data_IF_116757934049
#
_entry.id   IF_116757934049
#
_cell.length_a   1.000
_cell.length_b   1.000
_cell.length_c   1.000
_cell.angle_alpha   90.00
_cell.angle_beta   90.00
_cell.angle_gamma   90.00
#
_symmetry.space_group_name_H-M   'P 1'
#
loop_
_entity.id
_entity.type
_entity.pdbx_description
1 polymer ?
#
# COMPACT_ATOMS: atom_id res chain seq x y z
N UNK A 1 -38.61 -4.02 51.60
CA UNK A 1 -37.34 -4.27 50.87
C UNK A 1 -36.27 -3.52 51.00
N UNK A 2 -35.04 -4.30 51.68
CA UNK A 2 -33.84 -3.86 51.86
C UNK A 2 -33.21 -3.38 50.30
N UNK A 3 -33.00 -1.98 49.73
CA UNK A 3 -32.55 -1.92 48.55
C UNK A 3 -30.97 -1.79 48.83
N UNK A 4 -30.32 -2.71 48.14
CA UNK A 4 -28.65 -2.76 48.44
C UNK A 4 -28.06 -1.42 47.45
N UNK A 5 -27.41 -0.29 47.63
CA UNK A 5 -26.78 0.16 47.40
C UNK A 5 -25.32 -0.30 46.90
N UNK A 6 -25.03 -0.30 45.71
CA UNK A 6 -23.82 -0.54 45.53
C UNK A 6 -23.13 0.72 44.81
N UNK A 7 -21.93 1.12 46.15
CA UNK A 7 -20.87 1.97 45.86
C UNK A 7 -20.00 1.41 44.24
N UNK A 8 -19.49 2.48 43.97
CA UNK A 8 -18.69 2.46 42.12
C UNK A 8 -17.10 1.60 43.24
N UNK A 9 -16.77 0.61 42.57
CA UNK A 9 -15.25 0.29 42.54
C UNK A 9 -14.67 1.37 42.43
N UNK A 10 -13.77 1.81 42.96
CA UNK A 10 -12.60 2.82 42.85
C UNK A 10 -11.48 2.02 41.74
N UNK A 11 -11.36 2.55 40.73
CA UNK A 11 -10.06 2.18 39.68
C UNK A 11 -8.51 2.17 40.41
N UNK A 12 -7.75 0.77 40.18
CA UNK A 12 -6.90 1.41 40.67
C UNK A 12 -5.69 1.98 40.21
N UNK A 13 -4.76 2.98 41.10
CA UNK A 13 -4.10 3.39 40.50
C UNK A 13 -3.22 2.98 39.41
N UNK A 14 -3.21 3.69 38.35
CA UNK A 14 -2.37 3.03 36.96
C UNK A 14 -0.96 3.88 37.14
N UNK A 15 0.12 2.82 37.38
CA UNK A 15 1.31 2.62 37.83
C UNK A 15 1.90 3.69 36.74
N UNK A 16 2.92 4.73 37.62
CA UNK A 16 3.78 5.70 36.76
C UNK A 16 4.18 5.04 35.66
N UNK A 17 4.62 5.35 34.51
CA UNK A 17 5.32 4.95 33.23
C UNK A 17 6.52 5.39 33.57
N UNK A 18 7.44 3.70 33.31
CA UNK A 18 8.75 4.11 33.40
C UNK A 18 9.41 5.25 32.32
N UNK A 19 10.39 5.21 33.16
CA UNK A 19 11.26 5.94 32.61
C UNK A 19 11.52 5.52 31.27
N UNK A 20 11.60 6.15 30.01
CA UNK A 20 11.92 5.63 28.68
C UNK A 20 13.20 5.07 28.97
N UNK A 21 13.51 3.49 28.75
CA UNK A 21 14.96 3.04 29.30
C UNK A 21 16.00 3.46 27.79
N UNK A 22 17.27 2.99 27.67
CA UNK A 22 18.06 2.93 26.87
C UNK A 22 17.66 2.69 25.85
N UNK A 23 17.47 3.50 24.45
CA UNK A 23 17.23 2.49 23.39
C UNK A 23 17.48 1.49 22.72
N UNK A 24 17.04 0.61 22.32
CA UNK A 24 17.65 -0.67 21.83
C UNK A 24 18.49 -0.96 20.53
N UNK A 25 18.90 0.73 20.21
CA UNK A 25 19.23 0.67 18.87
C UNK A 25 19.88 2.01 19.00
N UNK A 26 21.61 1.97 18.37
CA UNK A 26 22.34 3.25 18.40
C UNK A 26 22.33 3.69 17.40
N UNK A 27 22.50 5.14 17.83
CA UNK A 27 22.31 6.27 16.68
C UNK A 27 22.93 6.02 15.44
N UNK A 28 24.28 5.25 15.95
CA UNK A 28 24.85 4.78 14.43
C UNK A 28 24.45 3.72 14.04
N UNK A 29 23.69 2.59 14.27
CA UNK A 29 22.95 1.42 13.35
C UNK A 29 21.55 2.11 12.84
N UNK A 30 20.80 3.12 13.99
CA UNK A 30 19.60 3.64 12.77
C UNK A 30 19.91 4.76 11.58
N UNK A 31 21.60 5.12 11.43
CA UNK A 31 21.78 6.11 10.41
C UNK A 31 22.06 5.20 9.70
N UNK A 32 22.98 4.09 9.79
CA UNK A 32 23.29 3.20 8.50
C UNK A 32 22.12 2.38 7.98
N UNK A 33 21.14 2.39 8.82
CA UNK A 33 20.09 1.57 8.27
C UNK A 33 19.57 2.65 7.50
N UNK A 34 19.20 3.76 7.95
CA UNK A 34 18.74 4.71 7.10
C UNK A 34 19.16 5.18 5.78
N UNK A 35 20.66 5.39 5.53
CA UNK A 35 21.50 5.50 4.21
C UNK A 35 21.60 4.23 4.08
N UNK A 36 21.77 2.89 4.04
CA UNK A 36 21.23 1.52 3.27
C UNK A 36 19.73 1.61 2.75
N UNK A 37 18.82 1.76 3.11
CA UNK A 37 17.12 2.06 2.49
C UNK A 37 17.07 3.28 1.58
N UNK A 38 17.90 4.32 1.55
CA UNK A 38 18.13 5.44 0.82
C UNK A 38 18.58 4.87 -0.31
N UNK A 39 19.80 4.10 -0.27
CA UNK A 39 20.65 3.86 -1.27
C UNK A 39 20.06 2.70 -2.01
N UNK A 40 18.47 2.03 -1.63
CA UNK A 40 18.25 0.70 -2.84
C UNK A 40 17.45 1.23 -3.77
N UNK A 41 18.14 0.68 -4.94
CA UNK A 41 17.57 1.17 -6.47
C UNK A 41 16.40 0.75 -6.59
N UNK A 42 15.49 1.35 -7.33
CA UNK A 42 14.34 1.04 -7.97
C UNK A 42 14.27 -0.01 -8.48
N UNK A 43 13.20 -1.21 -8.43
CA UNK A 43 13.10 -2.33 -9.32
C UNK A 43 12.48 -2.23 -10.73
N UNK A 44 13.66 -2.24 -11.85
CA UNK A 44 13.20 -2.71 -13.34
C UNK A 44 12.18 -3.14 -13.52
N UNK A 45 11.46 -2.72 -14.35
CA UNK A 45 10.12 -3.02 -14.99
C UNK A 45 10.36 -4.14 -16.42
N UNK A 46 9.60 -5.32 -16.13
CA UNK A 46 9.62 -6.08 -16.63
C UNK A 46 8.82 -6.71 -17.75
N UNK A 47 8.97 -6.85 -19.33
CA UNK A 47 8.16 -7.16 -20.04
C UNK A 47 7.82 -6.26 -20.60
N UNK A 48 7.94 -5.24 -20.73
CA UNK A 48 7.21 -3.72 -21.51
C UNK A 48 6.80 -3.63 -22.93
N UNK A 49 7.41 -4.36 -23.52
CA UNK A 49 7.75 -4.45 -24.80
C UNK A 49 6.12 -5.89 -25.12
N UNK A 50 6.00 -6.36 -24.49
CA UNK A 50 5.31 -7.21 -25.04
C UNK A 50 3.54 -6.98 -24.88
N UNK A 51 3.23 -7.01 -25.90
CA UNK A 51 2.05 -6.59 -26.70
C UNK A 51 0.79 -6.55 -25.74
N UNK A 52 0.63 -7.70 -24.94
CA UNK A 52 -0.15 -8.03 -23.79
C UNK A 52 -0.07 -7.42 -22.53
N UNK A 53 1.34 -6.92 -22.26
CA UNK A 53 1.40 -6.21 -20.75
C UNK A 53 1.27 -4.54 -21.33
N UNK A 54 1.63 -4.26 -22.64
CA UNK A 54 1.53 -2.68 -22.99
C UNK A 54 -0.51 -2.76 -23.27
N UNK A 55 -1.11 -3.45 -23.97
CA UNK A 55 -2.53 -3.71 -23.79
C UNK A 55 -3.01 -3.32 -22.41
N UNK A 56 -2.84 -4.33 -20.93
CA UNK A 56 -2.77 -4.15 -20.05
C UNK A 56 -2.62 -2.52 -19.22
N UNK A 57 -1.41 -2.46 -19.92
CA UNK A 57 -1.31 -0.73 -19.28
C UNK A 57 -2.17 0.73 -19.59
N UNK A 58 -2.70 0.36 -21.12
CA UNK A 58 -4.12 1.05 -21.52
C UNK A 58 -5.04 0.47 -20.86
N UNK A 59 -5.22 -0.75 -20.61
CA UNK A 59 -6.89 -0.78 -19.68
C UNK A 59 -7.11 -0.15 -18.27
N UNK A 60 -5.31 -0.24 -17.48
CA UNK A 60 -5.14 0.35 -16.49
C UNK A 60 -5.64 1.76 -16.45
N UNK A 61 -5.14 2.25 -17.38
CA UNK A 61 -5.05 4.15 -17.78
C UNK A 61 -6.98 4.05 -17.64
N UNK A 62 -7.00 3.76 -19.10
CA UNK A 62 -8.23 3.48 -19.34
C UNK A 62 -10.00 3.32 -18.08
N UNK A 63 -9.76 2.67 -17.18
CA UNK A 63 -10.48 2.09 -16.36
C UNK A 63 -10.22 3.25 -15.18
N UNK A 64 -9.09 4.04 -15.29
CA UNK A 64 -8.63 4.94 -14.02
C UNK A 64 -7.96 4.29 -12.51
N UNK A 65 -7.54 3.52 -13.44
CA UNK A 65 -6.51 2.74 -11.90
C UNK A 65 -5.46 4.15 -11.74
N UNK A 66 -4.99 4.34 -12.67
CA UNK A 66 -3.39 5.48 -13.01
C UNK A 66 -3.98 6.59 -11.85
N UNK A 67 -5.67 7.08 -11.71
CA UNK A 67 -5.91 8.04 -10.30
C UNK A 67 -5.26 8.05 -9.65
N UNK A 68 -5.28 7.05 -9.06
CA UNK A 68 -4.28 7.11 -7.58
C UNK A 68 -3.11 6.66 -7.48
N UNK A 69 -3.25 4.95 -8.57
CA UNK A 69 -1.75 4.45 -8.89
C UNK A 69 -1.39 5.01 -10.12
N UNK A 70 -0.91 6.63 -10.14
CA UNK A 70 0.12 6.81 -10.84
C UNK A 70 1.67 6.72 -11.42
N UNK A 71 1.56 6.35 -12.92
CA UNK A 71 2.68 5.47 -13.63
C UNK A 71 4.00 6.26 -12.91
N UNK A 72 4.31 7.51 -13.02
CA UNK A 72 5.60 8.31 -13.06
C UNK A 72 5.64 9.01 -12.09
N UNK A 73 6.94 9.26 -11.93
CA UNK A 73 7.23 10.09 -10.40
C UNK A 73 8.61 10.84 -10.50
N UNK A 74 8.99 11.72 -10.04
CA UNK A 74 10.71 12.39 -10.09
C UNK A 74 10.93 12.48 -8.87
N UNK A 75 11.74 12.06 -8.31
CA UNK A 75 12.43 12.11 -7.21
C UNK A 75 13.11 13.50 -7.26
N UNK A 76 13.37 13.91 -5.58
CA UNK A 76 13.57 15.57 -5.48
C UNK A 76 15.24 15.69 -5.72
N UNK A 77 15.87 16.56 -5.55
CA UNK A 77 17.29 17.28 -5.72
C UNK A 77 18.11 16.42 -4.09
N UNK A 78 17.57 16.61 -3.31
CA UNK A 78 17.59 16.29 -1.69
C UNK A 78 17.82 14.87 -1.46
N UNK A 79 17.51 13.89 -2.41
CA UNK A 79 18.62 12.37 -2.33
C UNK A 79 19.35 12.13 -2.28
N UNK A 80 20.26 10.71 -2.55
CA UNK A 80 21.66 10.36 -2.31
C UNK A 80 21.63 10.56 -4.24
N UNK A 81 22.69 11.40 -4.54
CA UNK A 81 22.92 11.58 -5.76
C UNK A 81 22.39 10.26 -7.38
N UNK A 82 23.09 9.02 -6.42
CA UNK A 82 22.13 7.74 -7.61
C UNK A 82 20.77 8.08 -7.59
N UNK A 83 19.90 8.66 -7.17
CA UNK A 83 18.26 8.61 -6.42
C UNK A 83 17.72 9.84 -7.11
N UNK A 84 18.51 11.35 -6.98
CA UNK A 84 18.64 12.10 -6.77
C UNK A 84 17.37 12.55 -8.37
N UNK A 85 17.18 13.41 -8.43
CA UNK A 85 16.32 13.60 -9.80
C UNK A 85 15.52 12.82 -10.83
N UNK A 86 15.46 11.21 -10.23
CA UNK A 86 15.54 10.09 -10.84
C UNK A 86 13.74 10.05 -11.47
N UNK A 87 13.86 9.87 -12.92
CA UNK A 87 11.99 9.93 -13.46
C UNK A 87 12.05 7.90 -12.80
N UNK A 88 10.64 7.54 -11.90
CA UNK A 88 10.86 6.15 -11.90
C UNK A 88 9.01 5.53 -11.80
N UNK A 89 9.15 4.70 -11.67
CA UNK A 89 8.21 4.25 -12.22
C UNK A 89 7.20 3.35 -11.01
N UNK A 90 7.00 4.15 -9.75
CA UNK A 90 6.07 3.52 -8.57
C UNK A 90 4.44 3.19 -8.65
N UNK A 91 3.78 3.43 -10.13
CA UNK A 91 2.12 3.32 -9.53
C UNK A 91 1.56 3.59 -8.48
N UNK A 92 2.31 4.99 -8.37
CA UNK A 92 1.44 5.27 -7.02
C UNK A 92 1.53 7.15 -6.99
N UNK A 93 0.53 8.00 -6.01
CA UNK A 93 0.95 8.81 -5.60
C UNK A 93 0.88 9.28 -4.44
N UNK A 94 1.19 8.33 -3.48
CA UNK A 94 1.57 8.64 -2.28
C UNK A 94 0.67 8.95 -1.29
N UNK A 95 -0.67 9.36 -1.36
CA UNK A 95 -1.72 9.98 -1.12
C UNK A 95 -2.55 9.15 -0.27
N UNK A 96 -3.36 9.61 0.67
CA UNK A 96 -4.29 8.66 1.58
C UNK A 96 -6.06 9.12 0.56
N UNK A 97 -6.35 7.58 0.70
CA UNK A 97 -7.73 7.97 -0.43
C UNK A 97 -8.43 6.86 0.83
N UNK A 98 -9.35 7.12 0.44
CA UNK A 98 -10.88 6.59 1.60
C UNK A 98 -10.92 5.29 0.37
N UNK A 99 -10.78 3.92 0.85
CA UNK A 99 -11.43 2.44 0.47
C UNK A 99 -12.42 1.91 0.86
N UNK A 100 -13.48 2.80 1.65
CA UNK A 100 -14.62 2.18 2.28
C UNK A 100 -14.75 1.30 3.64
N UNK A 101 -15.43 1.48 3.93
CA UNK A 101 -15.63 0.88 5.40
C UNK A 101 -15.48 -0.45 5.18
N UNK A 102 -15.26 -1.58 4.30
CA UNK A 102 -15.08 -3.07 4.34
C UNK A 102 -13.22 -2.94 4.10
N UNK A 103 -13.09 -1.91 4.35
CA UNK A 103 -11.01 -1.56 4.05
C UNK A 103 -10.68 -1.16 5.82
N UNK A 104 -11.86 -0.82 6.55
CA UNK A 104 -11.64 0.12 7.44
C UNK A 104 -10.43 -0.65 8.73
N UNK A 105 -10.08 0.22 9.63
CA UNK A 105 -8.99 -0.71 10.49
C UNK A 105 -8.78 0.24 11.36
N UNK A 106 -7.82 -0.22 12.79
CA UNK A 106 -7.59 0.81 13.73
C UNK A 106 -7.32 1.99 13.25
N UNK A 107 -7.46 3.24 13.55
CA UNK A 107 -7.52 4.41 13.10
C UNK A 107 -5.92 4.75 13.30
N UNK A 108 -4.70 5.39 12.30
CA UNK A 108 -3.28 5.56 12.17
C UNK A 108 -3.16 6.96 12.38
N UNK A 109 -2.83 7.90 13.17
CA UNK A 109 -2.64 9.13 13.65
C UNK A 109 -4.01 9.84 12.66
N UNK A 110 -3.68 10.73 11.75
CA UNK A 110 -4.69 11.48 11.01
C UNK A 110 -5.50 11.06 10.32
N UNK A 111 -4.89 9.25 9.66
CA UNK A 111 -6.26 9.27 8.76
C UNK A 111 -7.55 7.88 9.48
N UNK A 112 -8.39 8.57 8.96
CA UNK A 112 -9.70 8.24 8.99
C UNK A 112 -9.37 6.16 9.08
N UNK A 113 -10.03 5.31 9.36
CA UNK A 113 -10.10 3.72 9.60
C UNK A 113 -10.49 3.09 8.16
N UNK A 114 -10.75 3.93 7.06
CA UNK A 114 -10.55 3.44 5.88
C UNK A 114 -9.79 4.00 4.79
N UNK A 115 -9.06 4.72 5.44
CA UNK A 115 -7.38 5.94 4.49
C UNK A 115 -6.92 4.79 4.71
N UNK A 116 -6.21 4.59 3.20
CA UNK A 116 -4.73 3.56 2.61
C UNK A 116 -4.06 4.93 2.22
N UNK A 117 -2.83 4.55 2.40
CA UNK A 117 -1.82 5.33 1.68
C UNK A 117 -1.59 4.56 0.03
N UNK A 118 -1.67 5.15 -1.04
CA UNK A 118 -1.65 4.49 -2.13
C UNK A 118 -0.46 3.27 -2.03
N UNK A 119 -0.11 1.26 -2.13
CA UNK A 119 0.81 1.56 -2.01
C UNK A 119 1.58 1.47 -3.69
N UNK A 120 3.01 1.89 -4.16
CA UNK A 120 3.46 1.36 -5.01
C UNK A 120 3.20 -0.02 -5.45
N UNK A 121 3.00 -0.01 -6.72
CA UNK A 121 3.06 -1.23 -7.74
C UNK A 121 4.21 -1.93 -8.20
N UNK A 122 5.02 -0.90 -7.93
CA UNK A 122 6.46 -1.66 -8.76
C UNK A 122 6.88 -2.92 -7.55
N UNK A 123 7.44 -3.55 -8.32
CA UNK A 123 7.74 -5.12 -7.61
C UNK A 123 6.67 -5.91 -7.34
N UNK A 124 5.02 -5.88 -7.68
CA UNK A 124 4.13 -6.19 -7.40
C UNK A 124 4.14 -7.70 -7.54
N UNK A 125 4.58 -7.94 -9.34
CA UNK A 125 4.77 -9.31 -9.91
C UNK A 125 6.43 -10.05 -8.93
N UNK A 126 7.04 -9.66 -8.57
CA UNK A 126 7.85 -9.76 -7.54
C UNK A 126 7.65 -10.64 -5.86
N UNK A 127 6.53 -10.41 -5.51
CA UNK A 127 6.22 -10.84 -4.66
C UNK A 127 5.85 -12.23 -3.45
N UNK A 128 6.08 -12.85 -4.60
CA UNK A 128 5.53 -14.13 -5.00
C UNK A 128 6.89 -14.80 -4.87
N UNK A 129 8.05 -14.59 -5.59
CA UNK A 129 8.67 -14.99 -5.96
C UNK A 129 10.21 -14.47 -4.36
N UNK A 130 9.77 -13.63 -4.18
CA UNK A 130 10.50 -13.31 -3.11
C UNK A 130 9.69 -13.48 -1.46
N UNK A 131 8.91 -13.48 -0.90
CA UNK A 131 8.31 -13.71 -0.29
C UNK A 131 7.38 -15.16 0.17
N UNK A 132 7.42 -16.37 -0.83
CA UNK A 132 6.77 -17.17 -0.81
C UNK A 132 5.08 -17.42 -1.01
N UNK A 133 3.99 -16.36 -0.71
CA UNK A 133 3.66 -16.39 -1.23
C UNK A 133 2.61 -14.80 -1.51
N UNK A 134 1.68 -14.41 -1.80
CA UNK A 134 0.71 -13.39 -2.78
C UNK A 134 -0.60 -13.05 -1.72
N UNK A 135 0.18 -12.26 -0.47
CA UNK A 135 -0.89 -11.36 0.35
C UNK A 135 -0.82 -10.35 0.00
N UNK A 136 -1.82 -9.66 -0.60
CA UNK A 136 -2.19 -8.39 -0.71
C UNK A 136 -2.79 -7.75 0.47
N UNK A 137 -2.88 -6.06 -0.30
CA UNK A 137 -4.11 -5.49 0.63
C UNK A 137 -3.18 -5.26 2.50
N UNK A 138 -3.11 -4.17 3.13
CA UNK A 138 -3.14 -4.01 4.61
C UNK A 138 -2.72 -5.07 5.10
N UNK A 139 -3.84 -5.91 5.11
CA UNK A 139 -3.62 -6.83 6.43
C UNK A 139 -3.85 -8.10 5.51
N UNK A 140 -3.43 -8.53 4.63
CA UNK A 140 -3.10 -9.91 3.91
C UNK A 140 -4.22 -10.84 3.21
N UNK A 141 -5.62 -9.87 3.04
CA UNK A 141 -6.51 -10.79 3.09
C UNK A 141 -6.63 -10.73 1.38
N UNK A 142 -6.02 -10.17 0.44
CA UNK A 142 -6.34 -11.14 -0.57
C UNK A 142 -4.97 -11.45 -1.05
N UNK A 143 -5.33 -12.73 -2.13
CA UNK A 143 -4.32 -13.94 -2.15
C UNK A 143 -4.37 -13.68 -4.14
N UNK A 144 -4.75 -12.67 -4.62
CA UNK A 144 -4.35 -12.42 -6.38
C UNK A 144 -4.95 -10.92 -6.46
N UNK A 145 -4.31 -10.63 -7.23
CA UNK A 145 -4.70 -9.13 -7.89
C UNK A 145 -5.89 -9.18 -7.94
N UNK A 146 -6.57 -9.91 -8.26
CA UNK A 146 -7.82 -9.75 -8.65
C UNK A 146 -8.86 -9.73 -7.62
N UNK A 147 -8.38 -10.50 -6.63
CA UNK A 147 -9.17 -10.32 -5.42
C UNK A 147 -8.78 -8.76 -4.77
N UNK A 148 -7.45 -8.61 -4.77
CA UNK A 148 -7.44 -7.44 -3.81
C UNK A 148 -8.40 -5.73 -5.16
N UNK A 149 -8.46 -6.26 -6.14
CA UNK A 149 -9.07 -5.41 -7.31
C UNK A 149 -10.34 -4.69 -6.32
N UNK A 150 -11.23 -6.09 -6.67
CA UNK A 150 -12.53 -6.37 -5.67
C UNK A 150 -12.78 -6.15 -4.67
N UNK A 151 -11.59 -5.92 -3.58
CA UNK A 151 -11.76 -5.40 -1.92
C UNK A 151 -11.48 -3.99 -2.00
N UNK A 152 -11.57 -3.08 -3.36
CA UNK A 152 -11.24 -1.54 -3.28
C UNK A 152 -13.03 -0.84 -3.50
N UNK A 153 -13.20 0.05 -2.67
CA UNK A 153 -13.93 0.08 -2.10
C UNK A 153 -14.38 2.09 -2.33
N UNK A 154 -14.83 2.55 -1.40
CA UNK A 154 -15.04 4.33 -1.25
C UNK A 154 -14.79 5.05 -2.86
N UNK A 155 -13.47 5.59 -2.74
CA UNK A 155 -13.44 6.49 -3.87
C UNK A 155 -12.78 5.32 -5.05
N UNK A 156 -12.73 4.41 -5.06
CA UNK A 156 -12.28 3.21 -5.78
C UNK A 156 -13.31 2.70 -6.42
N UNK A 157 -14.92 2.71 -5.77
CA UNK A 157 -16.00 1.94 -6.28
C UNK A 157 -16.27 1.88 -7.76
N UNK A 158 -16.07 3.24 -8.59
CA UNK A 158 -16.21 3.52 -10.14
C UNK A 158 -15.34 2.66 -10.79
N UNK A 159 -14.11 2.25 -10.61
CA UNK A 159 -12.99 1.93 -11.11
C UNK A 159 -13.44 0.15 -10.81
N UNK A 160 -13.52 0.04 -9.63
CA UNK A 160 -13.87 -1.61 -9.40
C UNK A 160 -14.69 -2.42 -10.06
N UNK A 161 -16.27 -1.64 -10.32
CA UNK A 161 -17.14 -1.77 -11.15
C UNK A 161 -17.29 -1.73 -12.36
N UNK A 162 -16.05 -0.99 -13.10
CA UNK A 162 -15.67 -0.78 -14.38
C UNK A 162 -14.47 -2.20 -14.59
N UNK A 163 -13.96 -2.64 -13.76
CA UNK A 163 -12.89 -3.53 -13.80
C UNK A 163 -14.16 -4.86 -13.74
N UNK A 164 -15.10 -4.72 -13.38
CA UNK A 164 -16.10 -6.29 -13.01
C UNK A 164 -16.92 -6.22 -14.66
N UNK A 165 -17.07 -5.16 -15.57
CA UNK A 165 -17.26 -5.36 -16.86
C UNK A 165 -16.25 -5.40 -17.80
N UNK A 166 -15.39 -5.37 -17.58
CA UNK A 166 -14.13 -5.95 -18.14
C UNK A 166 -14.75 -7.74 -19.15
N UNK A 167 -14.21 -7.70 -19.87
CA UNK A 167 -14.13 -9.21 -21.01
C UNK A 167 -13.38 -9.91 -20.21
N UNK A 168 -13.06 -11.35 -19.85
CA UNK A 168 -12.35 -11.93 -19.97
C UNK A 168 -10.58 -11.94 -20.48
N UNK A 169 -10.51 -11.63 -21.63
CA UNK A 169 -9.37 -11.46 -21.97
C UNK A 169 -8.95 -9.66 -21.72
N UNK A 170 -10.11 -8.71 -21.71
CA UNK A 170 -9.25 -7.85 -20.67
C UNK A 170 -8.83 -8.07 -19.41
N UNK A 171 -9.27 -8.21 -19.27
CA UNK A 171 -8.97 -8.91 -17.58
C UNK A 171 -7.30 -9.43 -17.54
N UNK A 172 -7.55 -10.34 -18.50
CA UNK A 172 -6.38 -11.43 -18.26
C UNK A 172 -5.15 -10.29 -18.85
N UNK A 173 -5.33 -9.60 -19.53
CA UNK A 173 -4.47 -8.13 -20.08
C UNK A 173 -3.27 -6.98 -19.20
N UNK A 174 -5.06 -6.94 -17.78
CA UNK A 174 -5.06 -5.96 -17.13
C UNK A 174 -4.16 -6.84 -15.95
N UNK A 175 -4.12 -8.27 -15.98
CA UNK A 175 -3.65 -8.84 -14.81
C UNK A 175 -1.79 -9.40 -15.20
N UNK A 176 -1.92 -9.22 -16.76
CA UNK A 176 -0.82 -9.31 -17.35
C UNK A 176 0.08 -8.42 -17.06
N UNK A 177 -0.49 -7.02 -17.21
CA UNK A 177 0.26 -5.66 -16.89
C UNK A 177 0.57 -5.79 -15.53
N UNK A 178 -0.34 -5.94 -14.42
CA UNK A 178 0.08 -5.90 -12.84
C UNK A 178 1.29 -7.00 -12.34
N UNK A 179 1.30 -7.99 -12.92
CA UNK A 179 1.97 -8.94 -12.64
C UNK A 179 3.86 -8.67 -13.40
N UNK A 180 3.49 -7.73 -14.58
CA UNK A 180 4.91 -7.39 -14.99
C UNK A 180 5.47 -6.19 -14.00
N UNK A 181 4.46 -5.74 -13.57
CA UNK A 181 5.09 -4.48 -12.63
C UNK A 181 6.09 -5.00 -11.24
#
# INVERSE_FOLDING_TARGET
GHAHSEEPAEEPPVAPAEEPGEPEVTEANLTALVEYCRALAVPARRDVEVPAVRAGAQIFEHIGCARCHVPTLTTGPDGPVETANETIHPFTDLLLHDLGPGMASIPDGPAAAGEWRTAPLWGLGLAEAVNGYRFLLHDGRARSREEAILWHGGEADRVRDEFRRLSSEERVRLLAFLESL
#
